data_IF_107767316752
#
_entry.id   IF_107767316752
#
_cell.length_a   1.000
_cell.length_b   1.000
_cell.length_c   1.000
_cell.angle_alpha   90.00
_cell.angle_beta   90.00
_cell.angle_gamma   90.00
#
_symmetry.space_group_name_H-M   'P 1'
#
loop_
_entity.id
_entity.type
_entity.pdbx_description
1 polymer ?
#
# COMPACT_ATOMS: atom_id res chain seq x y z
N UNK A 1 10.70 -6.55 -33.24
CA UNK A 1 10.12 -7.56 -31.84
C UNK A 1 11.04 -8.32 -31.15
N UNK A 2 10.84 -7.41 -29.63
CA UNK A 2 11.89 -7.55 -28.63
C UNK A 2 11.18 -8.48 -27.59
N UNK A 3 11.78 -9.97 -27.82
CA UNK A 3 11.51 -11.17 -26.65
C UNK A 3 12.17 -10.33 -25.56
N UNK A 4 11.42 -10.49 -24.30
CA UNK A 4 12.10 -9.82 -23.31
C UNK A 4 12.07 -11.13 -22.24
N UNK A 5 13.52 -11.35 -22.26
CA UNK A 5 14.48 -12.42 -21.67
C UNK A 5 13.78 -12.06 -20.34
N UNK A 6 13.52 -13.55 -20.01
CA UNK A 6 13.26 -13.87 -18.63
C UNK A 6 14.56 -13.30 -17.52
N UNK A 7 14.41 -12.20 -16.51
CA UNK A 7 15.20 -11.82 -15.52
C UNK A 7 14.98 -13.11 -14.30
N UNK A 8 15.54 -14.24 -14.56
CA UNK A 8 15.40 -14.93 -13.42
C UNK A 8 15.19 -14.45 -12.37
N UNK A 9 14.29 -15.31 -11.51
CA UNK A 9 14.41 -15.68 -9.85
C UNK A 9 13.86 -14.59 -8.87
N UNK A 10 14.01 -13.28 -8.69
CA UNK A 10 13.46 -11.87 -8.06
C UNK A 10 12.66 -11.19 -8.42
N UNK A 11 12.54 -10.57 -9.30
CA UNK A 11 11.61 -9.61 -10.12
C UNK A 11 10.35 -9.91 -10.17
N UNK A 12 9.71 -9.06 -9.35
CA UNK A 12 7.79 -8.98 -9.55
C UNK A 12 7.61 -8.60 -11.03
N UNK A 13 6.54 -9.44 -11.68
CA UNK A 13 6.63 -8.92 -13.07
C UNK A 13 6.00 -7.48 -13.45
N UNK A 14 6.07 -7.07 -14.34
CA UNK A 14 5.97 -5.48 -14.51
C UNK A 14 4.69 -5.39 -14.18
N UNK A 15 3.51 -6.18 -14.70
CA UNK A 15 2.24 -6.26 -14.53
C UNK A 15 1.89 -6.12 -13.25
N UNK A 16 1.94 -6.56 -12.15
CA UNK A 16 1.65 -7.05 -10.59
C UNK A 16 2.31 -5.47 -10.13
N UNK A 17 3.99 -5.47 -10.22
CA UNK A 17 4.57 -4.24 -10.08
C UNK A 17 3.46 -2.71 -10.07
N UNK A 18 3.61 -3.01 -11.36
CA UNK A 18 2.10 -1.45 -11.65
C UNK A 18 0.83 -1.54 -11.72
N UNK A 19 0.66 -2.62 -11.27
CA UNK A 19 -0.78 -3.32 -10.13
C UNK A 19 -0.76 -2.79 -8.67
N UNK A 20 0.31 -3.01 -7.94
CA UNK A 20 0.38 -2.52 -6.69
C UNK A 20 0.73 -0.68 -6.92
N UNK A 21 1.57 -0.39 -7.73
CA UNK A 21 1.82 0.98 -8.03
C UNK A 21 0.52 1.59 -8.42
N UNK A 22 -0.43 1.11 -9.17
CA UNK A 22 -1.43 1.88 -9.04
C UNK A 22 -2.59 1.60 -7.66
N UNK A 23 -2.10 0.84 -6.54
CA UNK A 23 -2.96 0.80 -5.57
C UNK A 23 -3.31 1.75 -4.91
N UNK A 24 -4.39 2.42 -4.59
CA UNK A 24 -4.73 3.39 -3.59
C UNK A 24 -4.92 2.84 -2.10
N UNK A 25 -3.77 3.22 -1.10
CA UNK A 25 -3.96 3.49 0.17
C UNK A 25 -4.47 4.76 0.56
N UNK A 26 -5.66 4.35 1.81
CA UNK A 26 -6.40 5.34 2.09
C UNK A 26 -6.46 4.88 3.76
N UNK A 27 -5.83 5.89 4.11
CA UNK A 27 -6.35 5.95 6.12
C UNK A 27 -7.47 6.37 6.44
N UNK A 28 -8.18 5.93 7.02
CA UNK A 28 -9.24 5.70 7.46
C UNK A 28 -9.16 5.91 8.82
N UNK A 29 -9.43 7.18 9.47
CA UNK A 29 -9.32 7.86 10.41
C UNK A 29 -11.09 7.11 11.41
N UNK A 30 -10.40 6.39 12.62
CA UNK A 30 -11.49 5.63 13.12
C UNK A 30 -12.35 6.98 14.27
N UNK A 31 -13.69 6.72 13.31
CA UNK A 31 -14.26 7.67 13.74
C UNK A 31 -15.00 7.61 14.76
N UNK A 32 -14.50 8.29 16.25
CA UNK A 32 -15.17 8.08 17.56
C UNK A 32 -15.44 6.70 18.63
N UNK A 33 -15.12 5.46 18.00
CA UNK A 33 -15.40 4.60 18.09
C UNK A 33 -14.02 3.43 18.31
N UNK A 34 -12.99 3.53 19.72
CA UNK A 34 -12.19 2.67 20.00
C UNK A 34 -11.31 1.36 19.27
N UNK A 35 -11.47 1.89 17.72
CA UNK A 35 -10.99 1.14 16.91
C UNK A 35 -9.87 1.61 15.70
N UNK A 36 -8.79 1.62 16.09
CA UNK A 36 -7.25 2.31 15.82
C UNK A 36 -7.78 2.73 14.58
N UNK A 37 -6.09 3.63 14.13
CA UNK A 37 -6.36 3.56 12.45
C UNK A 37 -6.36 3.02 11.60
N UNK A 38 -7.73 2.66 10.74
CA UNK A 38 -8.12 1.41 9.89
C UNK A 38 -6.76 1.87 8.25
N UNK A 39 -6.15 1.19 8.02
CA UNK A 39 -5.80 1.19 6.75
C UNK A 39 -6.61 0.15 5.31
N UNK A 40 -7.16 1.27 4.88
CA UNK A 40 -7.75 0.50 3.81
C UNK A 40 -6.90 0.25 2.18
N UNK A 41 -6.24 -0.80 1.50
CA UNK A 41 -5.98 -0.73 0.68
C UNK A 41 -6.61 -1.19 -0.44
N UNK A 42 -6.94 -0.58 -1.85
CA UNK A 42 -7.50 -0.67 -3.25
C UNK A 42 -6.57 -0.99 -4.23
N UNK A 43 -6.86 -2.71 -4.47
CA UNK A 43 -5.89 -2.83 -5.57
C UNK A 43 -7.35 -2.62 -6.81
N UNK A 44 -6.43 -2.21 -8.55
CA UNK A 44 -7.27 -2.37 -9.52
C UNK A 44 -7.80 -3.76 -9.75
N UNK A 45 -8.92 -4.04 -10.20
CA UNK A 45 -8.88 -5.86 -10.44
C UNK A 45 -9.34 -6.91 -9.11
N UNK A 46 -8.93 -6.03 -7.74
CA UNK A 46 -9.23 -7.03 -6.62
C UNK A 46 -10.25 -6.47 -5.56
N UNK A 47 -10.33 -4.92 -5.69
CA UNK A 47 -11.41 -4.27 -4.71
C UNK A 47 -10.71 -3.79 -3.74
N UNK A 48 -11.38 -3.70 -2.63
CA UNK A 48 -10.90 -2.62 -1.38
C UNK A 48 -11.15 -4.10 -0.12
N UNK A 49 -9.90 -3.75 1.00
CA UNK A 49 -9.81 -4.45 1.95
C UNK A 49 -9.27 -3.80 2.56
N UNK A 50 -9.51 -4.34 4.37
CA UNK A 50 -8.19 -3.42 5.40
C UNK A 50 -7.16 -4.42 5.76
N UNK A 51 -5.85 -3.68 5.55
CA UNK A 51 -4.61 -3.97 5.48
C UNK A 51 -4.10 -4.26 6.87
N UNK A 52 -4.42 -5.89 6.84
CA UNK A 52 -3.62 -6.54 7.84
C UNK A 52 -2.68 -7.55 7.19
N UNK A 53 -1.80 -7.69 8.37
CA UNK A 53 -0.91 -8.80 7.95
C UNK A 53 -1.36 -9.88 7.04
N UNK A 54 -2.41 -10.99 7.47
CA UNK A 54 -2.62 -11.62 7.14
C UNK A 54 -3.56 -12.07 5.49
N UNK A 55 -4.59 -10.91 5.89
CA UNK A 55 -5.53 -10.84 4.64
C UNK A 55 -4.40 -10.32 3.27
N UNK A 56 -3.91 -9.16 3.64
CA UNK A 56 -2.95 -8.87 2.80
C UNK A 56 -2.35 -9.38 1.80
N UNK A 57 -2.30 -10.80 2.77
CA UNK A 57 -1.04 -11.85 2.04
C UNK A 57 -1.88 -12.81 1.28
N UNK A 58 -2.91 -13.27 1.73
CA UNK A 58 -4.09 -14.41 1.19
C UNK A 58 -4.79 -13.45 -0.01
N UNK A 59 -4.39 -11.79 -0.27
CA UNK A 59 -5.29 -11.22 -0.94
C UNK A 59 -4.50 -11.41 -2.14
N UNK A 60 -2.67 -11.18 -2.14
CA UNK A 60 -2.05 -11.31 -2.59
C UNK A 60 -1.60 -12.44 -3.85
N UNK A 61 -1.81 -13.83 -2.66
CA UNK A 61 -1.70 -15.26 -3.01
C UNK A 61 -2.90 -15.31 -4.29
N UNK A 62 -4.01 -14.78 -3.55
CA UNK A 62 -5.40 -15.42 -4.22
C UNK A 62 -5.50 -14.59 -5.69
N UNK A 63 -5.03 -13.12 -6.06
CA UNK A 63 -4.92 -12.52 -7.12
C UNK A 63 -3.72 -12.44 -8.08
N UNK A 64 -2.82 -13.09 -7.11
CA UNK A 64 -2.02 -13.46 -8.20
C UNK A 64 -1.24 -14.77 -8.01
N UNK A 65 -2.11 -15.91 -8.52
CA UNK A 65 -1.73 -17.20 -8.32
C UNK A 65 -0.71 -18.06 -9.18
N UNK A 66 -0.27 -17.10 -10.27
CA UNK A 66 0.86 -17.17 -10.82
C UNK A 66 2.47 -16.74 -10.27
N UNK A 67 2.45 -16.12 -9.10
CA UNK A 67 3.70 -15.88 -8.05
C UNK A 67 4.35 -16.64 -7.65
N UNK A 68 5.50 -17.11 -7.49
CA UNK A 68 6.08 -17.73 -6.76
C UNK A 68 5.86 -16.91 -5.08
N UNK A 69 6.35 -18.01 -4.16
CA UNK A 69 6.13 -17.59 -2.91
C UNK A 69 7.38 -16.66 -2.66
N UNK A 70 8.63 -16.41 -2.88
CA UNK A 70 9.23 -15.17 -2.89
C UNK A 70 9.06 -13.94 -3.67
N UNK A 71 8.36 -13.56 -4.73
CA UNK A 71 7.74 -12.80 -5.44
C UNK A 71 6.76 -12.67 -5.01
N UNK A 72 5.68 -13.31 -4.23
CA UNK A 72 4.87 -13.09 -3.21
C UNK A 72 5.05 -11.81 -1.58
N UNK A 73 6.33 -12.79 -1.28
CA UNK A 73 6.98 -11.85 -0.12
C UNK A 73 7.58 -10.39 -0.62
N UNK A 74 7.97 -10.39 -1.77
CA UNK A 74 8.55 -8.90 -2.54
C UNK A 74 7.55 -8.48 -2.74
N UNK A 75 6.07 -8.69 -3.28
CA UNK A 75 5.14 -7.77 -3.45
C UNK A 75 4.10 -7.52 -1.85
N UNK A 76 4.34 -7.86 -0.94
CA UNK A 76 4.04 -7.62 -0.14
C UNK A 76 4.83 -6.82 1.02
N UNK A 77 6.35 -6.86 0.74
CA UNK A 77 6.99 -5.86 1.11
C UNK A 77 7.07 -4.41 0.48
N UNK A 78 6.33 -4.32 -0.57
CA UNK A 78 6.16 -3.64 -1.55
C UNK A 78 5.38 -2.51 -1.07
N UNK A 79 3.97 -3.22 -0.98
CA UNK A 79 2.72 -2.57 -0.15
C UNK A 79 2.92 -2.07 1.27
N UNK A 80 3.97 -2.99 2.32
CA UNK A 80 4.24 -2.47 3.47
C UNK A 80 4.90 -0.99 3.07
N UNK A 81 5.68 -1.44 2.15
CA UNK A 81 6.54 0.02 2.16
C UNK A 81 5.46 1.29 1.89
N UNK A 82 4.54 1.09 0.81
CA UNK A 82 4.17 2.14 0.46
C UNK A 82 2.91 2.49 1.40
N UNK A 83 2.53 1.50 2.55
CA UNK A 83 1.58 2.03 3.35
C UNK A 83 2.41 2.83 4.42
N UNK A 84 3.03 2.20 4.59
CA UNK A 84 4.29 2.85 5.81
C UNK A 84 4.49 4.31 5.28
N UNK A 85 4.19 5.06 4.20
CA UNK A 85 5.30 5.75 3.18
C UNK A 85 3.78 6.71 3.37
N UNK A 86 2.48 6.43 2.70
CA UNK A 86 1.06 6.99 2.80
C UNK A 86 1.05 7.22 3.96
N UNK A 87 0.92 6.69 4.94
CA UNK A 87 1.21 6.55 6.61
C UNK A 87 1.38 7.72 7.11
N UNK A 88 2.98 8.18 6.80
CA UNK A 88 4.04 9.62 6.92
C UNK A 88 3.49 10.81 6.39
N UNK A 89 2.91 10.38 4.96
CA UNK A 89 2.72 11.51 4.46
C UNK A 89 1.18 11.71 5.03
N UNK A 90 0.14 11.06 5.38
CA UNK A 90 -1.11 11.45 6.25
C UNK A 90 -0.90 12.19 7.58
N UNK A 91 0.23 11.61 7.97
CA UNK A 91 0.49 12.26 9.32
C UNK A 91 1.25 13.52 9.61
N UNK A 92 2.03 13.53 8.12
CA UNK A 92 2.82 14.71 7.95
C UNK A 92 2.10 15.82 7.44
N UNK A 93 1.19 15.57 6.91
CA UNK A 93 0.07 16.53 6.23
C UNK A 93 -1.00 17.13 7.24
N UNK A 94 -1.35 16.10 8.43
CA UNK A 94 -2.13 16.49 9.70
C UNK A 94 -1.59 16.85 10.66
N UNK A 95 -0.02 17.19 10.54
CA UNK A 95 0.71 18.42 11.49
C UNK A 95 0.14 19.62 11.13
N UNK A 96 -0.51 20.28 12.16
CA UNK A 96 -1.42 21.49 12.60
C UNK A 96 -0.30 22.27 12.25
N UNK A 97 -1.08 23.16 10.69
CA UNK A 97 -0.52 24.29 9.79
C UNK A 97 -0.55 25.34 11.18
N UNK A 98 0.55 25.26 11.87
CA UNK A 98 0.62 26.18 13.26
C UNK A 98 0.26 28.22 12.44
N UNK A 99 -1.02 28.28 12.95
CA UNK A 99 -1.79 29.53 12.66
C UNK A 99 -1.09 30.14 13.21
N UNK A 100 0.17 30.88 12.98
CA UNK A 100 0.87 31.96 13.61
C UNK A 100 0.06 33.19 13.47
N UNK A 101 -1.04 33.38 14.84
CA UNK A 101 -2.09 34.22 15.18
C UNK A 101 -1.03 35.03 16.46
N UNK A 102 -0.07 35.66 16.52
CA UNK A 102 0.13 36.31 17.08
C UNK A 102 1.82 36.90 16.81
N UNK A 103 2.15 38.10 16.56
CA UNK A 103 2.24 39.61 17.37
C UNK A 103 2.33 40.35 16.67
N UNK A 104 1.67 41.09 15.86
CA UNK A 104 1.73 42.99 15.51
C UNK A 104 1.66 43.55 16.98
N UNK A 105 3.03 44.28 17.79
CA UNK A 105 3.39 45.52 18.46
C UNK A 105 4.20 45.95 18.05
#
# INVERSE_FOLDING_TARGET
MRGTTAETGTALPVDVLAAIEAAHVMVRSAGDEDDGARVVVRLPGQGSWIHDNHETRERLANGFPELSEGQLERAYRFLVSRVAKTLREVNSAAAPRRTSWVHNW
#
